data_IF_488504845349
#
_entry.id   IF_488504845349
#
_cell.length_a   1.000
_cell.length_b   1.000
_cell.length_c   1.000
_cell.angle_alpha   90.00
_cell.angle_beta   90.00
_cell.angle_gamma   90.00
#
_symmetry.space_group_name_H-M   'P 1'
#
loop_
_entity.id
_entity.type
_entity.pdbx_description
1 polymer ?
#
# COMPACT_ATOMS: atom_id res chain seq x y z
N UNK A 1 91.53 -5.70 110.32
CA UNK A 1 92.69 -5.52 109.31
C UNK A 1 91.39 -6.03 108.09
N UNK A 2 91.32 -5.46 106.90
CA UNK A 2 92.34 -4.34 105.82
C UNK A 2 91.41 -4.26 105.06
N UNK A 3 91.00 -2.84 104.67
CA UNK A 3 91.37 -2.29 103.21
C UNK A 3 90.50 -3.04 101.73
N UNK A 4 89.92 -1.94 100.84
CA UNK A 4 89.43 -0.25 101.02
C UNK A 4 88.89 -0.32 99.32
N UNK A 5 87.68 -0.31 99.55
CA UNK A 5 87.29 0.69 98.11
C UNK A 5 87.00 0.05 96.85
N UNK A 6 86.15 0.37 96.25
CA UNK A 6 85.69 1.55 94.79
C UNK A 6 84.18 1.64 94.74
N UNK A 7 84.50 2.86 94.07
CA UNK A 7 83.46 3.73 94.36
C UNK A 7 82.61 4.21 92.86
N UNK A 8 81.27 4.01 93.21
CA UNK A 8 80.36 4.66 92.41
C UNK A 8 79.25 4.47 91.49
N UNK A 9 78.15 4.19 91.25
CA UNK A 9 77.21 5.35 90.22
C UNK A 9 76.27 5.42 90.97
N UNK A 10 75.03 6.28 91.23
CA UNK A 10 73.56 6.24 91.44
C UNK A 10 73.08 5.75 90.37
N UNK A 11 71.71 4.72 90.73
CA UNK A 11 70.80 4.34 90.22
C UNK A 11 69.98 5.34 89.70
N UNK A 12 69.16 6.16 89.14
CA UNK A 12 68.14 6.71 88.77
C UNK A 12 67.44 7.05 87.66
N UNK A 13 66.23 6.82 87.11
CA UNK A 13 65.07 6.08 87.41
C UNK A 13 64.65 5.43 86.28
N UNK A 14 63.90 4.07 86.87
CA UNK A 14 63.10 3.83 85.43
C UNK A 14 62.32 4.86 84.82
N UNK A 15 62.90 4.81 83.40
CA UNK A 15 61.78 5.50 82.28
C UNK A 15 61.05 4.31 81.84
N UNK A 16 59.38 4.78 81.19
CA UNK A 16 58.89 3.61 81.52
C UNK A 16 58.99 2.79 79.70
N UNK A 17 59.43 1.53 79.50
CA UNK A 17 59.82 1.40 78.91
C UNK A 17 58.34 1.29 77.55
N UNK A 18 59.45 1.45 76.17
CA UNK A 18 58.18 1.56 74.75
C UNK A 18 57.40 0.66 74.75
N UNK A 19 55.99 0.45 74.43
CA UNK A 19 55.32 -0.68 74.35
C UNK A 19 55.96 -1.64 73.13
N UNK A 20 56.07 -2.43 73.32
CA UNK A 20 56.85 -3.71 72.92
C UNK A 20 56.94 -3.52 70.50
N UNK A 21 57.59 -3.07 70.72
CA UNK A 21 57.71 -2.61 69.14
C UNK A 21 58.04 -3.87 68.32
N UNK A 22 58.19 -5.21 68.74
CA UNK A 22 58.09 -6.28 67.99
C UNK A 22 56.63 -6.29 67.75
N UNK A 23 55.80 -6.79 68.98
CA UNK A 23 54.47 -7.23 68.98
C UNK A 23 54.00 -5.98 67.80
N UNK A 24 53.81 -4.96 67.71
CA UNK A 24 53.08 -3.96 66.64
C UNK A 24 53.69 -4.72 65.27
N UNK A 25 55.35 -5.10 64.85
CA UNK A 25 55.77 -5.67 63.87
C UNK A 25 54.96 -7.05 63.24
N UNK A 26 55.01 -7.97 64.72
CA UNK A 26 53.91 -9.07 64.16
C UNK A 26 52.51 -9.03 63.92
N UNK A 27 51.89 -8.12 64.48
CA UNK A 27 50.44 -7.52 63.81
C UNK A 27 50.36 -7.05 62.24
N UNK A 28 51.12 -5.99 61.93
CA UNK A 28 51.35 -5.02 61.03
C UNK A 28 51.42 -6.35 59.91
N UNK A 29 52.52 -7.47 60.17
CA UNK A 29 52.95 -8.64 59.08
C UNK A 29 51.75 -9.32 58.94
N UNK A 30 50.99 -9.68 60.14
CA UNK A 30 49.88 -10.41 59.43
C UNK A 30 48.65 -10.13 59.35
N UNK A 31 48.43 -8.64 59.45
CA UNK A 31 47.60 -7.40 58.57
C UNK A 31 48.28 -7.67 57.12
N UNK A 32 49.19 -7.64 56.83
CA UNK A 32 49.63 -7.65 55.24
C UNK A 32 49.47 -9.13 55.26
N UNK A 33 49.66 -10.00 55.54
CA UNK A 33 49.35 -11.20 55.06
C UNK A 33 47.78 -11.50 54.88
N UNK A 34 46.90 -11.01 55.61
CA UNK A 34 45.72 -11.18 55.59
C UNK A 34 44.93 -10.11 53.99
N UNK A 35 45.44 -9.16 54.23
CA UNK A 35 44.78 -8.48 53.12
C UNK A 35 45.58 -8.71 51.94
N UNK A 36 46.85 -9.58 51.45
CA UNK A 36 47.23 -9.94 50.12
C UNK A 36 46.43 -11.03 49.98
N UNK A 37 45.74 -12.24 51.11
CA UNK A 37 44.87 -12.84 50.77
C UNK A 37 43.82 -12.59 50.36
N UNK A 38 43.01 -11.94 51.53
CA UNK A 38 42.07 -10.53 49.93
C UNK A 38 41.97 -10.22 49.20
N UNK A 39 43.16 -10.20 48.94
CA UNK A 39 43.68 -9.36 47.64
C UNK A 39 43.46 -10.62 46.52
N UNK A 40 43.85 -11.91 46.90
CA UNK A 40 44.08 -12.94 45.96
C UNK A 40 42.26 -13.30 45.33
N UNK A 41 41.47 -13.07 46.99
CA UNK A 41 40.70 -13.70 46.63
C UNK A 41 39.62 -12.90 45.68
N UNK A 42 39.70 -11.53 45.86
CA UNK A 42 38.73 -10.58 45.16
C UNK A 42 39.76 -10.75 43.71
N UNK A 43 40.58 -10.96 43.55
CA UNK A 43 41.12 -11.44 41.99
C UNK A 43 40.32 -12.47 41.53
N UNK A 44 40.62 -13.25 42.33
CA UNK A 44 39.57 -15.06 41.71
C UNK A 44 38.36 -14.83 40.96
N UNK A 45 37.67 -14.14 42.12
CA UNK A 45 36.46 -13.84 41.69
C UNK A 45 36.34 -13.03 40.90
N UNK A 46 37.33 -11.58 40.60
CA UNK A 46 37.22 -10.85 39.62
C UNK A 46 37.25 -11.12 37.86
N UNK A 47 38.26 -12.15 38.27
CA UNK A 47 38.44 -13.36 36.97
C UNK A 47 37.52 -14.53 36.26
N UNK A 48 36.72 -14.91 37.76
CA UNK A 48 35.45 -15.56 37.78
C UNK A 48 34.67 -14.70 36.93
N UNK A 49 33.86 -13.33 37.53
CA UNK A 49 32.96 -12.37 36.84
C UNK A 49 33.11 -12.19 35.63
N UNK A 50 34.50 -12.11 35.24
CA UNK A 50 35.18 -11.67 33.75
C UNK A 50 34.73 -12.88 32.66
N UNK A 51 35.21 -14.12 33.45
CA UNK A 51 34.79 -15.19 32.25
C UNK A 51 33.72 -15.23 31.99
N UNK A 52 32.36 -15.23 33.09
CA UNK A 52 30.44 -15.19 32.88
C UNK A 52 30.41 -14.06 32.35
N UNK A 53 31.29 -12.93 32.54
CA UNK A 53 30.78 -11.80 31.04
C UNK A 53 31.12 -12.23 29.39
N UNK A 54 31.99 -13.02 29.45
CA UNK A 54 32.49 -13.38 28.27
C UNK A 54 31.96 -14.38 27.67
N UNK A 55 31.74 -15.15 28.54
CA UNK A 55 30.29 -16.41 28.07
C UNK A 55 29.11 -15.93 27.68
N UNK A 56 29.14 -15.13 28.60
CA UNK A 56 27.22 -14.73 28.59
C UNK A 56 27.38 -13.65 26.90
N UNK A 57 28.22 -13.07 26.77
CA UNK A 57 28.67 -12.26 25.23
C UNK A 57 29.11 -13.03 24.15
N UNK A 58 29.81 -14.60 24.36
CA UNK A 58 30.16 -15.42 23.39
C UNK A 58 28.66 -16.33 22.97
N UNK A 59 27.65 -16.24 24.11
CA UNK A 59 26.56 -17.00 24.10
C UNK A 59 25.02 -16.43 23.11
N UNK A 60 25.27 -15.09 23.51
CA UNK A 60 24.81 -14.05 22.54
C UNK A 60 24.80 -14.04 21.53
N UNK A 61 26.64 -13.55 20.50
CA UNK A 61 26.86 -13.88 19.54
C UNK A 61 26.77 -15.20 19.15
N UNK A 62 26.98 -16.08 19.46
CA UNK A 62 26.32 -17.59 18.85
C UNK A 62 25.10 -17.65 18.66
N UNK A 63 24.26 -17.01 19.45
CA UNK A 63 22.62 -16.97 18.87
C UNK A 63 22.32 -15.94 18.09
N UNK A 64 22.87 -15.14 18.33
CA UNK A 64 23.04 -14.53 16.69
C UNK A 64 23.17 -14.63 15.22
N UNK A 65 24.36 -15.34 15.30
CA UNK A 65 24.98 -16.11 14.36
C UNK A 65 23.90 -17.30 13.72
N UNK A 66 23.35 -17.81 14.53
CA UNK A 66 22.28 -18.62 14.68
C UNK A 66 21.10 -18.19 14.03
N UNK A 67 20.37 -17.73 14.22
CA UNK A 67 19.38 -16.48 13.93
C UNK A 67 19.21 -16.16 12.65
N UNK A 68 20.59 -15.84 12.44
CA UNK A 68 20.86 -15.08 10.58
C UNK A 68 21.25 -16.35 9.91
N UNK A 69 21.77 -17.22 10.13
CA UNK A 69 21.87 -18.66 9.36
C UNK A 69 20.31 -19.19 9.18
N UNK A 70 19.58 -19.53 10.53
CA UNK A 70 18.24 -19.95 10.08
C UNK A 70 17.37 -19.10 8.85
N UNK A 71 17.39 -17.33 9.31
CA UNK A 71 17.12 -16.37 8.75
C UNK A 71 17.30 -16.63 6.97
N UNK A 72 18.77 -16.91 6.69
CA UNK A 72 18.98 -17.07 5.77
C UNK A 72 18.67 -18.32 5.00
N UNK A 73 18.23 -19.36 6.05
CA UNK A 73 18.25 -20.67 5.13
C UNK A 73 16.33 -20.28 4.68
N UNK A 74 15.33 -19.96 5.53
CA UNK A 74 14.32 -19.70 5.05
C UNK A 74 13.99 -18.60 4.22
N UNK A 75 14.65 -18.06 4.51
CA UNK A 75 15.02 -17.10 2.50
C UNK A 75 15.33 -17.44 1.88
N UNK A 76 16.51 -18.65 1.44
CA UNK A 76 16.83 -19.28 0.76
C UNK A 76 15.64 -21.03 0.21
N UNK A 77 14.95 -20.83 0.84
CA UNK A 77 13.94 -22.13 0.81
C UNK A 77 12.57 -20.90 0.11
N UNK A 78 11.92 -19.98 0.64
CA UNK A 78 11.24 -19.23 0.55
C UNK A 78 11.42 -18.60 -1.65
N UNK A 79 12.80 -18.39 -1.39
CA UNK A 79 13.51 -17.89 -3.09
C UNK A 79 13.17 -19.50 -3.88
N UNK A 80 13.50 -20.65 -3.49
CA UNK A 80 13.54 -21.67 -3.79
C UNK A 80 12.45 -21.87 -4.61
N UNK A 81 11.60 -22.03 -3.57
CA UNK A 81 9.37 -22.14 -3.79
C UNK A 81 9.38 -21.52 -4.60
N UNK A 82 9.67 -20.19 -4.92
CA UNK A 82 9.13 -19.36 -5.90
C UNK A 82 9.49 -19.50 -7.21
N UNK A 83 10.78 -19.86 -7.28
CA UNK A 83 11.50 -20.70 -8.29
C UNK A 83 10.84 -21.65 -9.25
N UNK A 84 10.58 -22.42 -7.97
CA UNK A 84 9.91 -23.53 -8.46
C UNK A 84 8.24 -23.69 -9.11
N UNK A 85 7.73 -22.67 -8.38
CA UNK A 85 6.56 -22.49 -8.95
C UNK A 85 6.53 -21.75 -10.16
N UNK A 86 7.47 -20.70 -10.09
CA UNK A 86 7.50 -19.75 -11.76
C UNK A 86 8.05 -20.87 -12.89
N UNK A 87 9.24 -22.07 -12.70
CA UNK A 87 9.28 -22.72 -13.23
C UNK A 87 8.46 -23.94 -13.85
N UNK A 88 7.28 -23.90 -12.79
CA UNK A 88 5.78 -25.23 -12.73
C UNK A 88 5.17 -24.27 -14.09
N UNK A 89 4.52 -22.92 -13.54
CA UNK A 89 3.78 -22.45 -14.21
C UNK A 89 4.29 -22.14 -15.81
N UNK A 90 5.44 -21.76 -16.21
CA UNK A 90 6.45 -21.91 -17.19
C UNK A 90 6.56 -22.82 -17.77
N UNK A 91 6.58 -23.85 -17.83
CA UNK A 91 6.23 -25.19 -18.33
C UNK A 91 4.93 -25.31 -18.22
N UNK A 92 3.70 -25.23 -17.42
CA UNK A 92 2.58 -25.45 -17.66
C UNK A 92 1.93 -24.60 -18.83
N UNK A 93 2.38 -23.20 -18.78
CA UNK A 93 2.25 -22.23 -19.66
C UNK A 93 2.62 -22.68 -20.82
N UNK A 94 4.11 -23.24 -21.26
CA UNK A 94 5.09 -23.82 -22.49
C UNK A 94 3.88 -25.24 -22.98
N UNK A 95 3.31 -26.33 -21.99
CA UNK A 95 2.46 -27.19 -22.31
C UNK A 95 1.14 -27.05 -22.98
N UNK A 96 0.49 -25.68 -22.04
CA UNK A 96 -0.57 -25.64 -22.44
C UNK A 96 -0.78 -24.81 -23.83
N UNK A 97 0.12 -24.01 -23.87
CA UNK A 97 0.69 -23.37 -25.10
C UNK A 97 0.93 -24.19 -26.55
N UNK A 98 1.47 -25.60 -25.72
CA UNK A 98 1.99 -26.67 -27.03
C UNK A 98 0.58 -27.39 -27.37
N UNK A 99 0.01 -27.95 -26.28
CA UNK A 99 -0.88 -28.89 -26.06
C UNK A 99 -2.60 -28.61 -26.83
N UNK A 100 -2.16 -26.59 -26.65
CA UNK A 100 -3.39 -26.12 -26.94
C UNK A 100 -3.90 -25.90 -28.66
N UNK A 101 -2.26 -25.78 -29.80
CA UNK A 101 -1.90 -25.34 -30.42
C UNK A 101 -2.79 -26.49 -31.45
N UNK A 102 -3.32 -26.64 -32.56
CA UNK A 102 -3.24 -26.87 -33.63
C UNK A 102 -2.10 -26.65 -34.42
N UNK A 103 -1.28 -27.05 -35.14
CA UNK A 103 -0.25 -26.99 -35.55
C UNK A 103 0.03 -26.46 -36.84
N UNK A 104 -0.87 -24.74 -36.17
CA UNK A 104 -0.90 -23.56 -37.17
C UNK A 104 0.29 -22.46 -36.45
N UNK A 105 1.19 -22.52 -36.83
CA UNK A 105 2.18 -21.01 -36.58
C UNK A 105 1.33 -19.73 -35.90
N UNK A 106 1.88 -19.00 -35.15
CA UNK A 106 1.30 -18.00 -35.43
C UNK A 106 1.66 -16.67 -36.20
N UNK A 107 2.76 -16.87 -36.50
CA UNK A 107 3.25 -16.04 -37.86
C UNK A 107 2.71 -16.33 -38.89
N UNK A 108 2.30 -17.80 -39.30
CA UNK A 108 1.15 -18.13 -40.47
C UNK A 108 -0.23 -16.86 -39.92
N UNK A 109 -0.48 -17.00 -39.02
CA UNK A 109 -1.73 -15.64 -38.97
C UNK A 109 -1.85 -14.92 -38.95
N UNK A 110 -0.68 -13.91 -38.67
CA UNK A 110 -0.45 -12.86 -39.04
C UNK A 110 0.38 -12.33 -40.03
N UNK A 111 0.67 -13.37 -40.71
CA UNK A 111 1.00 -13.22 -42.75
C UNK A 111 -0.68 -13.21 -43.48
N UNK A 112 -1.22 -14.11 -43.01
CA UNK A 112 -2.66 -14.23 -43.47
C UNK A 112 -3.28 -13.15 -43.12
N UNK A 113 -3.60 -12.34 -42.02
CA UNK A 113 -3.95 -11.40 -41.78
C UNK A 113 -3.25 -10.01 -42.32
N UNK A 114 -1.66 -9.75 -42.83
CA UNK A 114 -1.53 -8.97 -43.29
C UNK A 114 -1.82 -8.85 -44.62
N UNK A 115 -1.88 -10.36 -45.20
CA UNK A 115 -1.93 -10.33 -46.56
C UNK A 115 -3.97 -9.93 -47.01
N UNK A 116 -4.52 -10.05 -46.11
CA UNK A 116 -5.89 -10.18 -46.18
C UNK A 116 -6.18 -8.59 -45.97
N UNK A 117 -5.37 -7.78 -45.30
CA UNK A 117 -5.20 -6.31 -45.35
C UNK A 117 -4.55 -5.43 -46.72
N UNK A 118 -3.82 -6.03 -47.09
CA UNK A 118 -3.29 -5.66 -48.36
C UNK A 118 -4.48 -5.52 -49.18
N UNK A 119 -4.53 -7.00 -49.41
CA UNK A 119 -5.42 -7.10 -50.45
C UNK A 119 -7.10 -6.20 -50.36
N UNK A 120 -7.73 -5.58 -49.04
CA UNK A 120 -8.58 -5.09 -48.97
C UNK A 120 -8.00 -3.67 -49.36
N UNK A 121 -6.82 -3.08 -48.94
CA UNK A 121 -6.15 -1.97 -49.25
C UNK A 121 -6.21 -2.04 -51.22
N UNK A 122 -5.41 -2.78 -51.81
CA UNK A 122 -5.89 -3.01 -53.27
C UNK A 122 -7.02 -3.00 -53.79
N UNK A 123 -7.88 -3.32 -53.10
CA UNK A 123 -9.37 -3.28 -53.55
C UNK A 123 -9.96 -1.75 -53.04
N UNK A 124 -9.86 -1.48 -51.97
CA UNK A 124 -10.21 0.29 -52.11
C UNK A 124 -9.21 0.71 -53.02
N UNK A 125 -8.35 0.69 -53.77
CA UNK A 125 -7.44 1.17 -54.47
C UNK A 125 -7.74 1.11 -55.71
N UNK A 126 -8.66 0.04 -56.16
CA UNK A 126 -9.09 0.03 -57.46
C UNK A 126 -10.40 0.26 -57.66
N UNK A 127 -10.99 0.62 -56.20
CA UNK A 127 -12.02 1.75 -56.77
C UNK A 127 -12.37 3.04 -56.57
N UNK A 128 -11.46 3.85 -55.72
CA UNK A 128 -11.17 5.10 -54.93
C UNK A 128 -10.04 5.71 -56.38
N UNK A 129 -9.08 4.69 -57.24
CA UNK A 129 -8.42 5.61 -58.18
C UNK A 129 -9.62 5.93 -59.74
N UNK A 130 -10.58 5.05 -60.04
CA UNK A 130 -11.68 5.23 -60.91
C UNK A 130 -12.04 7.17 -60.63
N UNK A 131 -12.68 6.43 -59.33
CA UNK A 131 -13.96 7.74 -58.96
C UNK A 131 -12.49 9.34 -58.78
N UNK A 132 -11.37 9.23 -58.52
CA UNK A 132 -10.28 10.18 -58.55
C UNK A 132 -10.51 10.71 -59.42
N UNK A 133 -10.11 10.06 -60.68
CA UNK A 133 -10.15 10.61 -62.24
C UNK A 133 -11.55 10.91 -63.07
N UNK A 134 -12.68 10.15 -62.56
CA UNK A 134 -14.05 11.03 -62.69
C UNK A 134 -14.03 12.67 -61.73
N UNK A 135 -14.18 12.39 -60.67
CA UNK A 135 -13.94 13.91 -60.16
C UNK A 135 -13.13 14.67 -60.54
N UNK A 136 -11.61 14.28 -61.33
CA UNK A 136 -10.28 15.41 -62.06
C UNK A 136 -11.51 15.40 -63.00
N UNK A 137 -12.59 15.12 -64.23
CA UNK A 137 -13.16 14.73 -64.92
C UNK A 137 -13.86 15.90 -65.24
N UNK A 138 -15.15 15.85 -64.11
CA UNK A 138 -15.80 16.56 -63.64
C UNK A 138 -15.52 17.52 -63.34
N UNK A 139 -14.56 18.26 -62.50
CA UNK A 139 -13.99 19.15 -62.10
C UNK A 139 -13.38 19.89 -63.08
N UNK A 140 -12.53 19.26 -64.40
CA UNK A 140 -12.29 19.88 -65.86
C UNK A 140 -13.65 20.15 -66.54
N UNK A 141 -14.48 19.72 -66.45
CA UNK A 141 -15.95 20.22 -67.50
C UNK A 141 -16.99 20.93 -66.62
N UNK A 142 -16.63 21.37 -65.15
CA UNK A 142 -17.40 22.37 -64.83
C UNK A 142 -16.30 23.74 -64.77
N UNK A 143 -15.17 23.59 -64.72
CA UNK A 143 -14.41 25.09 -64.91
C UNK A 143 -14.46 25.36 -66.68
N UNK A 144 -14.61 24.10 -67.57
CA UNK A 144 -15.33 24.42 -69.23
C UNK A 144 -16.20 25.38 -68.94
N UNK A 145 -17.27 24.69 -67.94
CA UNK A 145 -18.78 25.03 -68.21
C UNK A 145 -18.89 27.05 -67.63
N UNK A 146 -17.96 27.16 -66.41
CA UNK A 146 -18.16 28.09 -65.70
C UNK A 146 -17.15 28.89 -66.83
N UNK A 147 -16.25 29.03 -67.71
CA UNK A 147 -15.61 29.69 -68.89
C UNK A 147 -16.57 30.23 -69.62
N UNK A 148 -17.30 29.11 -70.00
CA UNK A 148 -18.43 29.45 -70.94
C UNK A 148 -19.66 30.54 -70.33
N UNK A 149 -19.73 30.21 -69.30
CA UNK A 149 -21.07 30.78 -68.83
C UNK A 149 -20.07 32.77 -68.59
N UNK A 150 -18.86 32.73 -67.93
CA UNK A 150 -17.94 33.56 -68.25
C UNK A 150 -17.77 34.57 -69.23
N UNK A 151 -17.84 33.20 -70.41
CA UNK A 151 -17.84 34.59 -71.57
C UNK A 151 -18.94 34.91 -72.22
N UNK A 152 -20.49 34.11 -72.12
CA UNK A 152 -21.83 34.44 -72.29
C UNK A 152 -22.12 35.48 -71.17
N UNK A 153 -21.80 35.63 -69.85
CA UNK A 153 -21.64 37.03 -68.95
C UNK A 153 -21.16 37.91 -69.14
N UNK A 154 -20.17 37.95 -70.18
CA UNK A 154 -19.21 39.07 -70.31
C UNK A 154 -19.87 39.36 -71.48
N UNK A 155 -20.42 38.95 -72.98
CA UNK A 155 -21.20 38.92 -73.64
C UNK A 155 -22.59 40.19 -73.22
N UNK A 156 -23.04 39.27 -71.82
CA UNK A 156 -24.56 39.62 -71.31
C UNK A 156 -24.13 41.09 -70.68
N UNK A 157 -22.73 41.52 -70.35
CA UNK A 157 -22.36 42.07 -69.71
C UNK A 157 -22.30 43.72 -70.31
N UNK A 158 -22.23 43.48 -71.91
CA UNK A 158 -22.06 44.62 -72.66
C UNK A 158 -23.63 44.61 -73.46
N UNK A 159 -24.92 44.18 -72.41
CA UNK A 159 -26.08 44.03 -73.18
C UNK A 159 -27.42 44.07 -72.25
N UNK A 160 -26.78 44.18 -70.90
CA UNK A 160 -28.16 44.46 -69.95
C UNK A 160 -27.23 45.52 -68.65
N UNK A 161 -27.40 46.44 -68.81
CA UNK A 161 -27.19 46.77 -67.67
C UNK A 161 -28.68 47.32 -67.54
N UNK A 162 -29.50 47.00 -66.65
CA UNK A 162 -30.94 47.65 -66.20
C UNK A 162 -31.58 46.55 -64.71
N UNK A 163 -31.75 46.46 -64.22
CA UNK A 163 -33.00 46.41 -63.24
C UNK A 163 -32.26 45.02 -62.81
N UNK A 164 -31.86 44.70 -61.46
CA UNK A 164 -33.02 44.24 -60.61
C UNK A 164 -32.02 44.78 -59.04
N UNK A 165 -33.13 45.54 -58.21
CA UNK A 165 -32.87 45.87 -57.21
C UNK A 165 -33.71 44.78 -56.50
N UNK A 166 -32.69 44.27 -55.42
CA UNK A 166 -33.52 44.48 -53.64
C UNK A 166 -31.90 44.15 -53.10
N UNK A 167 -31.08 44.64 -52.82
CA UNK A 167 -30.26 44.53 -51.49
C UNK A 167 -30.89 44.53 -49.82
N UNK A 168 -31.17 43.43 -48.90
CA UNK A 168 -30.13 43.90 -47.83
C UNK A 168 -30.21 42.23 -47.10
N UNK A 169 -28.91 42.31 -46.58
CA UNK A 169 -28.52 40.86 -46.04
C UNK A 169 -28.10 40.27 -44.85
N UNK A 170 -27.26 39.49 -44.17
CA UNK A 170 -27.23 38.70 -42.76
C UNK A 170 -27.80 38.05 -42.41
N UNK A 171 -27.23 36.54 -41.70
CA UNK A 171 -26.47 36.22 -41.68
C UNK A 171 -26.23 34.75 -40.36
N UNK A 172 -25.52 34.04 -40.43
CA UNK A 172 -25.42 32.09 -40.04
C UNK A 172 -25.10 32.98 -38.62
N UNK A 173 -25.11 32.32 -37.77
CA UNK A 173 -25.08 30.84 -37.73
C UNK A 173 -25.72 30.12 -36.25
N UNK A 174 -25.79 28.34 -36.26
CA UNK A 174 -25.15 27.51 -35.66
C UNK A 174 -25.12 27.77 -33.61
N UNK A 175 -25.21 26.45 -33.05
CA UNK A 175 -25.12 26.16 -31.95
C UNK A 175 -25.73 26.28 -30.46
N UNK A 176 -26.25 24.79 -29.73
CA UNK A 176 -26.56 24.58 -28.61
C UNK A 176 -26.11 23.67 -27.78
N UNK A 177 -25.00 23.76 -26.76
CA UNK A 177 -24.79 23.21 -26.03
C UNK A 177 -25.32 22.71 -24.82
N UNK A 178 -24.66 21.93 -24.01
CA UNK A 178 -25.43 21.00 -23.05
C UNK A 178 -25.05 21.44 -21.53
N UNK A 179 -25.69 21.42 -20.41
CA UNK A 179 -24.94 20.82 -19.07
C UNK A 179 -25.86 22.36 -18.20
N UNK A 180 -26.46 22.36 -17.15
CA UNK A 180 -26.44 23.38 -15.66
C UNK A 180 -26.27 22.26 -14.48
N UNK A 181 -25.15 22.65 -14.23
CA UNK A 181 -24.91 22.15 -12.56
C UNK A 181 -25.35 23.81 -12.05
N UNK A 182 -26.00 23.01 -10.53
CA UNK A 182 -26.40 23.86 -9.08
C UNK A 182 -25.61 25.80 -9.51
N UNK A 183 -26.24 26.31 -8.63
CA UNK A 183 -25.39 26.39 -7.86
C UNK A 183 -26.54 26.97 -6.42
N UNK A 184 -25.62 26.95 -5.19
CA UNK A 184 -25.59 27.98 -3.87
C UNK A 184 -27.00 28.40 -3.20
N UNK A 185 -27.14 27.89 -1.62
CA UNK A 185 -28.00 28.30 -1.11
C UNK A 185 -27.45 29.19 -0.36
N UNK A 186 -28.54 30.22 -0.15
CA UNK A 186 -28.47 31.96 1.07
C UNK A 186 -29.38 31.48 1.82
N UNK A 187 -29.00 31.78 3.16
CA UNK A 187 -29.78 32.47 3.82
C UNK A 187 -30.88 32.70 4.50
N UNK A 188 -31.41 32.64 6.07
CA UNK A 188 -32.52 33.08 6.78
C UNK A 188 -33.41 32.09 7.83
N UNK A 189 -32.92 31.62 9.02
CA UNK A 189 -33.06 32.02 10.10
C UNK A 189 -34.82 32.06 10.51
N UNK A 190 -35.00 30.67 11.71
CA UNK A 190 -36.09 30.93 12.83
C UNK A 190 -35.49 30.10 13.75
N UNK A 191 -34.83 30.17 14.55
CA UNK A 191 -35.77 29.84 15.98
C UNK A 191 -37.04 28.77 16.16
N UNK A 192 -36.81 28.13 17.44
CA UNK A 192 -36.39 28.39 18.35
C UNK A 192 -36.95 26.64 19.31
N UNK A 193 -36.67 26.80 20.87
CA UNK A 193 -37.44 25.69 21.13
C UNK A 193 -36.40 23.93 21.12
N UNK A 194 -36.18 23.69 22.32
CA UNK A 194 -36.04 24.47 23.87
C UNK A 194 -34.83 22.75 24.78
N UNK A 195 -33.90 23.79 25.25
CA UNK A 195 -33.49 23.38 26.59
C UNK A 195 -34.31 22.55 27.67
N UNK A 196 -33.88 21.17 28.32
CA UNK A 196 -34.18 21.03 29.41
C UNK A 196 -33.26 19.87 29.83
N UNK A 197 -32.14 19.83 30.23
CA UNK A 197 -31.56 19.42 31.59
C UNK A 197 -31.82 18.31 32.12
N UNK A 198 -30.88 17.51 32.26
CA UNK A 198 -30.15 16.98 33.78
C UNK A 198 -28.51 16.26 34.12
N UNK A 199 -28.85 17.07 35.12
CA UNK A 199 -27.19 17.16 36.20
C UNK A 199 -27.50 15.49 36.68
N UNK A 200 -26.09 14.81 36.97
CA UNK A 200 -25.58 14.45 38.43
C UNK A 200 -24.21 14.45 38.42
N UNK A 201 -23.37 14.90 39.30
CA UNK A 201 -22.20 14.77 39.72
C UNK A 201 -22.10 13.96 40.46
N UNK A 202 -21.19 13.21 40.88
CA UNK A 202 -21.15 11.76 42.24
C UNK A 202 -19.71 12.52 42.75
N UNK A 203 -19.35 12.82 43.92
CA UNK A 203 -18.02 13.43 44.24
C UNK A 203 -17.25 12.51 45.00
N UNK A 204 -16.16 12.93 45.49
CA UNK A 204 -14.89 12.38 45.96
C UNK A 204 -15.48 11.61 47.47
N UNK A 205 -15.02 10.77 47.93
CA UNK A 205 -14.77 10.70 49.62
C UNK A 205 -13.17 10.16 49.65
N UNK A 206 -12.64 10.48 51.09
CA UNK A 206 -11.50 10.18 51.44
C UNK A 206 -11.39 9.33 52.43
N UNK A 207 -10.27 8.28 52.43
CA UNK A 207 -9.58 7.55 53.55
C UNK A 207 -9.65 6.56 53.67
N UNK A 208 -9.11 5.59 54.07
CA UNK A 208 -8.40 4.49 54.79
C UNK A 208 -7.59 3.44 54.65
N UNK A 209 -6.23 3.30 54.96
CA UNK A 209 -5.55 1.86 54.68
C UNK A 209 -5.34 0.70 55.43
N UNK A 210 -4.38 0.00 55.16
CA UNK A 210 -3.11 0.16 55.15
C UNK A 210 -2.27 -1.07 54.06
N UNK A 211 -1.10 -1.29 53.74
CA UNK A 211 0.38 -2.27 54.13
C UNK A 211 1.24 -1.68 53.46
N UNK A 212 2.25 -2.10 53.78
CA UNK A 212 3.92 -1.74 54.22
C UNK A 212 4.44 -2.44 52.58
N UNK A 213 5.55 -1.26 52.55
CA UNK A 213 6.87 -1.26 51.81
C UNK A 213 8.11 -0.12 51.75
N UNK A 214 9.05 0.16 51.71
CA UNK A 214 9.43 1.10 52.55
C UNK A 214 10.09 2.31 51.84
N UNK A 215 9.58 3.61 52.60
CA UNK A 215 9.81 5.21 52.05
C UNK A 215 10.70 5.29 52.32
N UNK A 216 11.90 5.75 50.97
CA UNK A 216 12.55 6.51 50.60
C UNK A 216 12.32 7.77 51.19
N UNK A 217 12.49 8.54 52.29
CA UNK A 217 12.61 9.67 52.68
C UNK A 217 12.68 11.13 52.07
N UNK A 218 11.74 11.49 51.32
CA UNK A 218 11.82 12.72 50.30
C UNK A 218 12.68 13.54 51.22
N UNK A 219 13.73 15.08 50.40
CA UNK A 219 13.83 15.92 51.78
C UNK A 219 12.76 17.08 51.32
N UNK A 220 12.20 17.79 52.47
CA UNK A 220 11.99 18.40 52.32
C UNK A 220 13.03 20.01 52.37
N UNK A 221 12.93 20.77 51.18
CA UNK A 221 13.48 22.25 51.05
C UNK A 221 13.13 22.71 52.35
N UNK A 222 14.21 23.72 52.96
CA UNK A 222 13.98 24.08 53.97
C UNK A 222 12.93 25.69 53.84
N UNK A 223 12.42 26.06 54.33
CA UNK A 223 11.40 27.25 54.37
C UNK A 223 12.25 28.06 55.37
N UNK A 224 12.29 29.41 54.73
CA UNK A 224 13.04 30.24 55.22
C UNK A 224 12.17 30.93 56.77
N UNK A 225 11.21 30.49 57.07
CA UNK A 225 11.13 30.95 58.40
C UNK A 225 11.75 29.50 59.81
N UNK A 226 12.43 29.13 59.27
CA UNK A 226 13.01 28.19 60.70
C UNK A 226 14.24 29.00 61.24
N UNK A 227 14.91 30.18 60.91
CA UNK A 227 16.36 30.76 61.43
C UNK A 227 15.63 31.48 62.59
N UNK A 228 14.76 31.58 62.77
CA UNK A 228 14.25 32.44 63.73
C UNK A 228 14.19 31.65 65.39
N UNK A 229 14.18 30.31 65.04
CA UNK A 229 14.02 29.39 66.44
C UNK A 229 15.56 29.12 67.02
N UNK A 230 16.30 29.70 66.32
CA UNK A 230 17.72 29.29 66.57
C UNK A 230 17.91 30.23 67.92
N UNK A 231 17.25 31.34 68.08
CA UNK A 231 18.02 33.02 68.66
C UNK A 231 17.57 32.74 70.13
N UNK A 232 16.77 31.70 70.79
CA UNK A 232 15.90 31.16 72.31
C UNK A 232 17.09 30.47 72.76
N UNK A 233 17.61 29.93 73.22
CA UNK A 233 18.67 29.45 74.26
C UNK A 233 19.93 30.50 74.85
N UNK A 234 20.25 30.84 75.58
CA UNK A 234 21.11 31.78 75.84
C UNK A 234 21.90 30.59 76.78
N UNK A 235 22.91 30.08 76.23
CA UNK A 235 24.25 29.65 76.44
C UNK A 235 25.61 29.84 75.62
N UNK A 236 26.00 30.79 76.04
CA UNK A 236 27.62 31.19 75.66
C UNK A 236 28.89 30.15 74.85
N UNK A 237 27.72 29.31 74.83
CA UNK A 237 29.21 28.49 74.24
C UNK A 237 29.87 29.07 73.21
N UNK A 238 31.22 28.78 73.42
CA UNK A 238 32.34 28.87 72.15
C UNK A 238 32.18 28.46 71.31
N UNK A 239 32.41 28.61 70.11
CA UNK A 239 32.08 27.69 68.57
C UNK A 239 33.05 26.62 68.91
N UNK A 240 33.96 26.16 69.69
CA UNK A 240 34.48 25.18 69.57
C UNK A 240 33.76 23.67 70.14
N UNK A 241 32.41 23.98 70.88
CA UNK A 241 31.57 22.86 71.16
C UNK A 241 30.18 22.73 70.26
N UNK A 242 30.03 23.48 69.16
CA UNK A 242 29.15 22.95 68.26
C UNK A 242 29.59 21.91 67.60
N UNK A 243 28.04 20.43 68.24
CA UNK A 243 27.91 18.93 67.58
C UNK A 243 27.10 18.98 66.91
N UNK A 244 27.41 18.84 65.40
CA UNK A 244 26.61 18.87 64.59
C UNK A 244 25.08 17.68 65.27
N UNK A 245 23.99 17.48 64.52
CA UNK A 245 23.35 16.53 65.33
C UNK A 245 23.87 15.34 63.71
N UNK A 246 23.37 14.12 64.67
CA UNK A 246 23.43 12.80 63.91
C UNK A 246 23.60 12.65 62.47
N UNK A 247 24.65 12.52 61.57
CA UNK A 247 24.55 12.21 60.16
C UNK A 247 24.56 14.28 59.41
N UNK A 248 24.71 14.85 60.11
CA UNK A 248 25.02 16.04 59.16
C UNK A 248 26.76 16.46 59.82
N UNK A 249 27.16 16.76 58.52
CA UNK A 249 29.01 17.29 58.86
C UNK A 249 28.92 18.92 58.70
N UNK A 250 29.73 19.19 59.53
CA UNK A 250 30.35 21.08 59.05
C UNK A 250 30.65 20.81 58.08
N UNK A 251 31.01 21.89 56.84
CA UNK A 251 31.00 21.69 55.62
C UNK A 251 31.79 22.94 55.33
N UNK A 252 33.21 23.21 55.08
CA UNK A 252 33.53 24.63 54.82
C UNK A 252 32.84 25.26 54.11
N UNK A 253 32.82 26.92 54.47
CA UNK A 253 32.00 28.20 53.28
C UNK A 253 32.37 27.50 51.56
N UNK A 254 33.71 27.32 51.10
CA UNK A 254 34.42 26.92 50.25
C UNK A 254 33.98 25.62 49.52
N UNK A 255 33.65 24.40 50.33
CA UNK A 255 33.27 22.91 49.96
C UNK A 255 31.56 23.30 49.90
N UNK A 256 31.00 24.24 50.51
CA UNK A 256 29.29 24.17 50.51
C UNK A 256 28.79 24.88 49.29
N UNK A 257 29.65 26.27 48.88
CA UNK A 257 29.75 26.65 47.42
C UNK A 257 29.85 25.68 46.67
N UNK A 258 30.95 24.97 46.65
CA UNK A 258 31.29 23.79 45.31
C UNK A 258 29.94 22.82 45.30
N UNK A 259 29.78 22.45 46.66
CA UNK A 259 28.41 21.89 46.64
C UNK A 259 27.02 22.03 45.27
N UNK A 260 27.02 23.41 46.35
CA UNK A 260 25.99 24.21 45.79
C UNK A 260 26.29 24.06 44.16
N UNK A 261 27.57 24.68 43.52
CA UNK A 261 27.75 24.67 42.34
C UNK A 261 27.25 23.46 41.36
N UNK A 262 27.51 22.80 42.34
CA UNK A 262 27.55 20.85 41.89
C UNK A 262 26.32 20.45 41.52
N UNK A 263 25.45 20.75 42.61
CA UNK A 263 23.99 20.66 42.94
C UNK A 263 23.07 21.09 41.65
N UNK A 264 23.53 22.58 41.62
CA UNK A 264 22.77 23.60 40.58
C UNK A 264 23.33 22.72 39.03
N UNK A 265 24.26 22.97 38.39
CA UNK A 265 24.70 21.51 37.49
C UNK A 265 24.04 20.30 37.13
N UNK A 266 24.47 19.84 38.17
CA UNK A 266 23.22 18.28 37.96
C UNK A 266 21.91 18.75 37.71
N UNK A 267 20.93 19.37 38.44
CA UNK A 267 19.76 19.91 38.47
C UNK A 267 20.03 20.41 36.85
N UNK A 268 20.51 21.33 36.44
CA UNK A 268 20.79 21.66 34.93
C UNK A 268 20.66 20.97 33.96
N UNK A 269 21.72 19.74 34.21
CA UNK A 269 21.35 18.76 33.06
C UNK A 269 20.77 17.75 33.57
N UNK A 270 19.97 17.58 34.62
CA UNK A 270 19.06 16.53 34.78
C UNK A 270 17.57 17.43 33.98
N UNK A 271 17.19 18.76 34.28
CA UNK A 271 16.63 19.46 33.30
C UNK A 271 16.43 19.22 31.59
N UNK A 272 17.71 19.32 31.35
CA UNK A 272 18.18 19.19 29.84
C UNK A 272 17.92 17.58 29.32
N UNK A 273 18.48 16.55 30.24
CA UNK A 273 17.71 15.23 29.96
C UNK A 273 16.42 14.82 29.93
N UNK A 274 15.58 15.53 30.97
CA UNK A 274 14.25 15.69 30.90
C UNK A 274 13.40 16.40 29.97
N UNK A 275 14.33 16.88 29.38
CA UNK A 275 13.43 18.12 27.98
C UNK A 275 13.46 16.92 26.91
N UNK A 276 14.89 16.31 26.89
CA UNK A 276 15.29 15.62 25.64
C UNK A 276 14.21 14.69 25.84
N UNK A 277 14.06 13.87 26.71
CA UNK A 277 13.53 12.44 27.15
C UNK A 277 11.82 12.95 26.43
N UNK A 278 11.69 14.08 27.45
CA UNK A 278 9.85 14.55 26.40
C UNK A 278 9.51 14.40 25.08
N UNK A 279 10.46 15.62 24.59
CA UNK A 279 10.91 15.55 23.11
C UNK A 279 11.04 14.24 22.39
N UNK A 280 11.74 13.02 22.69
CA UNK A 280 12.05 11.93 22.35
C UNK A 280 10.64 11.23 21.74
N UNK A 281 9.76 11.08 23.25
CA UNK A 281 8.33 10.85 23.61
C UNK A 281 7.37 11.50 22.58
N UNK A 282 7.71 12.98 22.48
CA UNK A 282 6.33 13.09 21.66
C UNK A 282 6.75 12.77 20.37
N UNK A 283 7.92 12.72 19.42
CA UNK A 283 8.21 12.25 18.69
C UNK A 283 8.00 10.54 18.53
N UNK A 284 8.27 10.07 19.50
CA UNK A 284 7.65 8.64 19.20
C UNK A 284 6.04 8.31 18.85
N UNK A 285 5.56 9.14 19.24
CA UNK A 285 4.06 9.58 19.94
C UNK A 285 3.58 9.99 18.33
N UNK A 286 4.11 11.10 18.15
CA UNK A 286 3.69 11.45 16.54
C UNK A 286 3.92 10.25 15.21
N UNK A 287 5.00 9.57 15.44
CA UNK A 287 5.00 7.85 14.61
C UNK A 287 4.22 7.42 14.69
N UNK A 288 4.06 6.90 15.91
CA UNK A 288 3.09 5.89 16.26
C UNK A 288 1.60 6.54 15.73
N UNK A 289 1.21 8.09 15.76
CA UNK A 289 -0.10 8.46 15.46
C UNK A 289 0.16 7.70 13.90
N UNK A 290 0.78 8.66 13.36
CA UNK A 290 1.18 8.57 11.68
C UNK A 290 1.03 6.88 11.14
N UNK A 291 1.78 6.07 11.78
CA UNK A 291 1.93 4.87 11.17
C UNK A 291 0.27 4.11 11.43
N UNK A 292 -0.33 4.09 12.79
CA UNK A 292 -1.61 3.92 13.03
C UNK A 292 -2.53 4.72 11.57
N UNK A 293 -2.22 5.63 10.96
CA UNK A 293 -3.30 6.87 10.22
C UNK A 293 -3.29 5.99 8.77
N UNK A 294 -1.84 5.55 8.64
CA UNK A 294 -0.98 5.19 7.59
C UNK A 294 -2.33 3.35 7.48
N UNK A 295 -1.56 2.65 7.97
CA UNK A 295 -2.22 1.32 8.68
C UNK A 295 -3.95 1.37 8.20
N UNK A 296 -4.60 2.49 9.08
CA UNK A 296 -5.57 2.82 8.67
C UNK A 296 -6.27 3.14 7.01
N UNK A 297 -5.73 3.86 6.27
CA UNK A 297 -5.82 3.96 5.08
C UNK A 297 -5.59 2.97 4.47
N UNK A 298 -4.46 2.21 4.59
CA UNK A 298 -4.42 0.52 3.93
C UNK A 298 -5.72 0.22 4.17
N UNK A 299 -5.68 -0.18 5.45
CA UNK A 299 -7.65 -0.93 5.61
C UNK A 299 -8.67 -0.73 4.98
N UNK A 300 -8.84 0.75 4.83
CA UNK A 300 -10.03 1.13 4.03
C UNK A 300 -9.67 0.95 3.00
N UNK A 301 -8.46 1.01 2.34
CA UNK A 301 -8.27 0.59 0.03
C UNK A 301 -8.71 -0.90 0.34
N UNK A 302 -8.08 -1.82 1.27
CA UNK A 302 -7.75 -3.11 1.02
C UNK A 302 -9.81 -3.92 1.06
N UNK A 303 -10.68 -2.52 2.27
CA UNK A 303 -12.05 -3.39 2.43
C UNK A 303 -13.03 -2.57 1.01
N UNK A 304 -12.46 -1.69 0.55
CA UNK A 304 -12.99 -0.80 -0.92
C UNK A 304 -12.81 -1.74 -1.45
N UNK A 305 -11.29 -2.25 -2.06
CA UNK A 305 -10.85 -3.32 -3.54
C UNK A 305 -11.95 -4.71 -2.97
N UNK A 306 -11.80 -4.93 -1.96
CA UNK A 306 -12.38 -6.83 -1.37
C UNK A 306 -14.41 -6.15 -2.27
N UNK A 307 -14.96 -5.27 -1.61
CA UNK A 307 -16.11 -4.74 -1.96
C UNK A 307 -16.74 -4.47 -3.15
N UNK A 308 -15.18 -4.46 -4.12
CA UNK A 308 -15.04 -4.31 -5.65
C UNK A 308 -15.32 -5.46 -6.09
N UNK A 309 -14.12 -6.28 -5.86
CA UNK A 309 -14.20 -7.83 -5.94
C UNK A 309 -15.48 -8.62 -6.14
N UNK A 310 -15.83 -8.29 -4.72
CA UNK A 310 -17.54 -9.44 -4.55
C UNK A 310 -18.38 -8.66 -5.74
N UNK A 311 -18.49 -7.64 -5.86
CA UNK A 311 -19.50 -6.69 -7.02
C UNK A 311 -19.51 -7.06 -8.09
N UNK A 312 -18.19 -7.32 -8.60
CA UNK A 312 -17.78 -7.96 -10.29
C UNK A 312 -18.37 -9.49 -9.56
N UNK A 313 -17.30 -9.83 -8.84
CA UNK A 313 -18.06 -11.32 -8.82
C UNK A 313 -19.43 -11.63 -9.06
N UNK A 314 -20.27 -11.18 -8.15
CA UNK A 314 -21.86 -10.87 -8.61
C UNK A 314 -21.86 -10.64 -10.05
N UNK A 315 -21.79 -9.52 -10.43
CA UNK A 315 -21.83 -9.33 -11.75
C UNK A 315 -21.63 -10.43 -12.71
N UNK A 316 -20.66 -11.31 -12.58
CA UNK A 316 -19.91 -11.83 -13.47
C UNK A 316 -20.79 -13.40 -13.48
N UNK A 317 -21.27 -13.41 -12.25
CA UNK A 317 -22.36 -14.92 -11.98
C UNK A 317 -23.25 -14.73 -12.47
N UNK A 318 -23.99 -13.70 -12.60
CA UNK A 318 -25.24 -13.20 -13.38
C UNK A 318 -25.67 -12.73 -14.33
N UNK A 319 -24.45 -12.44 -15.18
CA UNK A 319 -24.14 -12.34 -16.90
C UNK A 319 -23.76 -13.68 -17.23
N UNK A 320 -23.17 -14.16 -16.74
CA UNK A 320 -23.14 -16.36 -16.70
C UNK A 320 -24.27 -16.62 -17.34
N UNK A 321 -24.92 -16.81 -16.07
CA UNK A 321 -26.33 -17.37 -15.71
C UNK A 321 -27.15 -16.33 -16.86
N UNK A 322 -27.67 -15.49 -16.87
CA UNK A 322 -27.90 -14.60 -18.27
C UNK A 322 -27.93 -15.48 -19.53
N UNK A 323 -25.83 -15.42 -19.61
CA UNK A 323 -25.64 -16.61 -21.32
C UNK A 323 -26.22 -17.40 -21.17
N UNK A 324 -26.65 -18.41 -20.03
CA UNK A 324 -26.81 -19.50 -20.20
C UNK A 324 -28.11 -20.22 -20.00
N UNK A 325 -28.87 -18.98 -19.54
CA UNK A 325 -30.01 -18.97 -20.33
C UNK A 325 -30.21 -18.65 -21.79
N UNK A 326 -30.09 -17.64 -22.01
CA UNK A 326 -29.93 -17.57 -23.48
C UNK A 326 -29.83 -18.45 -24.49
N UNK A 327 -28.81 -19.40 -23.99
CA UNK A 327 -28.16 -20.46 -24.68
C UNK A 327 -29.15 -21.87 -24.45
N UNK A 328 -29.50 -21.59 -23.52
CA UNK A 328 -30.76 -22.53 -23.19
C UNK A 328 -32.09 -22.24 -24.37
N UNK A 329 -32.68 -20.96 -24.37
CA UNK A 329 -33.50 -20.50 -25.30
C UNK A 329 -33.28 -20.78 -26.76
N UNK A 330 -32.27 -20.52 -27.02
CA UNK A 330 -31.71 -20.86 -28.36
C UNK A 330 -31.64 -22.32 -28.59
N UNK A 331 -31.15 -23.23 -27.53
CA UNK A 331 -31.07 -24.71 -28.22
C UNK A 331 -32.67 -25.40 -27.91
N UNK A 332 -33.28 -24.39 -26.89
CA UNK A 332 -35.03 -24.99 -27.33
C UNK A 332 -35.64 -24.83 -28.71
N UNK A 333 -35.38 -23.79 -29.10
CA UNK A 333 -36.22 -23.02 -30.59
C UNK A 333 -35.10 -23.91 -31.58
N UNK A 334 -34.27 -24.00 -31.12
CA UNK A 334 -33.53 -25.16 -32.26
C UNK A 334 -34.24 -26.37 -32.21
N UNK A 335 -34.73 -26.48 -31.31
CA UNK A 335 -35.09 -27.92 -31.42
C UNK A 335 -36.39 -28.11 -31.55
N UNK A 336 -37.31 -27.04 -31.28
CA UNK A 336 -38.72 -26.80 -32.12
C UNK A 336 -38.62 -26.49 -33.21
N UNK A 337 -37.85 -25.61 -33.97
CA UNK A 337 -37.63 -25.78 -35.26
C UNK A 337 -37.37 -27.02 -36.04
N UNK A 338 -36.30 -27.77 -35.18
CA UNK A 338 -35.88 -28.93 -36.33
C UNK A 338 -36.65 -30.27 -36.12
N UNK A 339 -38.09 -30.24 -35.19
CA UNK A 339 -39.24 -31.10 -35.29
C UNK A 339 -39.77 -30.34 -35.96
N UNK A 340 -40.22 -29.11 -36.36
CA UNK A 340 -41.73 -28.83 -37.65
C UNK A 340 -40.72 -28.80 -38.75
N UNK A 341 -39.53 -28.74 -38.73
CA UNK A 341 -38.82 -29.07 -40.30
C UNK A 341 -38.69 -30.49 -40.66
N UNK A 342 -38.82 -31.73 -39.57
CA UNK A 342 -39.04 -33.04 -39.53
C UNK A 342 -40.31 -33.34 -40.14
N UNK A 343 -41.10 -32.56 -39.41
CA UNK A 343 -42.67 -32.55 -40.06
C UNK A 343 -43.08 -32.40 -40.68
N UNK A 344 -42.91 -31.29 -41.34
CA UNK A 344 -43.04 -30.87 -42.85
C UNK A 344 -42.34 -31.76 -44.26
N UNK A 345 -40.96 -32.21 -43.90
CA UNK A 345 -40.48 -32.88 -44.59
C UNK A 345 -41.32 -34.16 -44.95
N UNK A 346 -41.43 -34.87 -43.57
CA UNK A 346 -42.28 -35.81 -43.30
C UNK A 346 -44.03 -35.88 -43.85
N UNK A 347 -44.41 -34.88 -44.22
CA UNK A 347 -45.78 -34.31 -44.62
C UNK A 347 -45.33 -33.95 -46.53
N UNK A 348 -44.34 -33.72 -46.45
CA UNK A 348 -44.22 -33.26 -47.78
C UNK A 348 -43.71 -34.83 -48.68
N UNK A 349 -42.89 -35.64 -48.28
CA UNK A 349 -42.60 -37.07 -48.91
C UNK A 349 -43.94 -38.01 -48.96
N UNK A 350 -45.00 -37.20 -47.77
CA UNK A 350 -46.38 -38.25 -47.89
C UNK A 350 -47.19 -37.33 -48.90
N UNK A 351 -46.87 -36.42 -49.11
CA UNK A 351 -47.59 -35.75 -50.55
C UNK A 351 -47.02 -36.11 -51.90
N UNK A 352 -46.16 -36.23 -52.23
CA UNK A 352 -44.92 -36.37 -52.86
C UNK A 352 -45.09 -38.03 -53.24
N UNK A 353 -45.59 -38.89 -52.78
CA UNK A 353 -45.87 -40.20 -52.48
C UNK A 353 -47.23 -40.30 -52.92
N UNK A 354 -47.99 -39.79 -52.68
CA UNK A 354 -50.00 -39.48 -53.14
C UNK A 354 -49.89 -39.20 -54.51
N UNK A 355 -49.33 -38.13 -54.88
CA UNK A 355 -48.73 -37.64 -56.16
C UNK A 355 -48.38 -38.67 -57.46
N UNK A 356 -47.47 -39.19 -56.65
CA UNK A 356 -46.79 -40.22 -57.47
C UNK A 356 -47.88 -41.56 -57.82
N UNK A 357 -49.04 -41.82 -57.11
CA UNK A 357 -49.97 -42.63 -57.06
C UNK A 357 -50.91 -42.14 -57.67
N UNK A 358 -51.21 -41.06 -57.69
CA UNK A 358 -52.62 -40.58 -58.11
C UNK A 358 -52.19 -40.07 -59.88
N UNK A 359 -50.75 -40.79 -60.50
CA UNK A 359 -50.71 -40.55 -61.93
C UNK A 359 -51.01 -41.84 -62.24
N UNK A 360 -52.41 -41.93 -63.36
CA UNK A 360 -52.43 -42.86 -63.52
C UNK A 360 -51.47 -43.18 -64.75
N UNK A 361 -51.16 -44.54 -65.77
CA UNK A 361 -50.31 -44.77 -66.21
C UNK A 361 -50.91 -44.36 -67.58
N UNK A 362 -50.33 -42.83 -67.82
CA UNK A 362 -50.39 -41.97 -69.10
C UNK A 362 -48.67 -42.41 -69.72
N UNK A 363 -48.91 -43.52 -70.53
CA UNK A 363 -47.91 -43.77 -71.44
C UNK A 363 -47.66 -42.76 -72.62
N UNK A 364 -47.34 -41.41 -72.09
CA UNK A 364 -46.58 -40.55 -73.13
C UNK A 364 -46.17 -38.66 -72.74
N UNK A 365 -45.57 -38.98 -71.98
CA UNK A 365 -44.45 -37.85 -71.27
C UNK A 365 -43.07 -37.73 -71.82
N UNK A 366 -43.19 -38.48 -73.08
CA UNK A 366 -41.39 -38.18 -74.19
C UNK A 366 -42.30 -37.43 -74.90
N UNK A 367 -43.57 -36.30 -75.16
CA UNK A 367 -43.57 -35.25 -75.68
C UNK A 367 -43.00 -34.42 -75.23
N UNK A 368 -41.82 -34.33 -75.97
CA UNK A 368 -40.99 -33.41 -76.01
C UNK A 368 -41.10 -31.89 -76.71
N UNK A 369 -40.92 -31.34 -75.04
CA UNK A 369 -40.88 -29.91 -75.25
C UNK A 369 -39.98 -29.42 -76.17
N UNK A 370 -40.48 -29.05 -77.21
CA UNK A 370 -39.29 -28.49 -78.33
C UNK A 370 -38.14 -27.92 -77.63
N UNK A 371 -37.09 -28.11 -77.56
CA UNK A 371 -35.86 -27.74 -76.94
C UNK A 371 -34.83 -27.46 -77.98
N UNK A 372 -34.75 -27.21 -79.09
CA UNK A 372 -34.27 -26.49 -80.75
C UNK A 372 -35.16 -25.89 -81.06
N UNK A 373 -34.56 -24.69 -81.35
CA UNK A 373 -35.29 -24.06 -82.46
C UNK A 373 -35.85 -24.06 -83.81
N UNK A 374 -34.97 -25.29 -84.72
CA UNK A 374 -35.66 -25.69 -86.15
C UNK A 374 -36.40 -26.50 -85.55
N UNK A 375 -37.53 -27.46 -84.35
CA UNK A 375 -38.29 -27.60 -84.35
C UNK A 375 -39.67 -26.95 -84.03
N UNK A 376 -39.51 -25.94 -83.48
CA UNK A 376 -40.50 -25.04 -83.49
C UNK A 376 -40.49 -24.16 -84.89
N UNK A 377 -39.42 -23.75 -85.42
CA UNK A 377 -39.82 -23.37 -86.81
C UNK A 377 -40.30 -24.48 -87.86
N UNK A 378 -40.36 -25.80 -87.85
CA UNK A 378 -40.62 -27.02 -88.54
C UNK A 378 -42.28 -27.04 -87.93
N UNK A 379 -42.90 -26.64 -86.88
CA UNK A 379 -44.23 -26.78 -86.39
C UNK A 379 -44.80 -25.87 -87.13
N UNK A 380 -44.52 -23.99 -86.53
CA UNK A 380 -45.36 -23.23 -87.35
C UNK A 380 -45.11 -22.93 -88.76
N UNK A 381 -44.24 -23.32 -89.77
CA UNK A 381 -44.41 -23.92 -90.78
C UNK A 381 -45.25 -25.19 -91.30
N UNK A 382 -45.33 -26.46 -90.68
CA UNK A 382 -46.91 -26.86 -90.65
C UNK A 382 -48.18 -26.16 -90.45
N UNK A 383 -48.46 -25.99 -89.46
CA UNK A 383 -49.48 -24.71 -88.81
C UNK A 383 -49.85 -23.77 -90.02
N UNK A 384 -48.48 -22.78 -90.77
CA UNK A 384 -48.97 -21.72 -91.56
C UNK A 384 -49.33 -22.57 -93.01
N UNK A 385 -49.50 -23.55 -92.87
CA UNK A 385 -49.44 -24.71 -94.32
C UNK A 385 -50.66 -25.32 -94.58
N UNK A 386 -51.56 -25.52 -93.00
CA UNK A 386 -52.95 -25.74 -92.41
C UNK A 386 -53.83 -24.92 -92.40
N UNK A 387 -53.38 -23.58 -92.30
CA UNK A 387 -54.49 -22.19 -92.58
C UNK A 387 -54.16 -21.45 -93.69
#
# INVERSE_FOLDING_TARGET
PQRVQDVGVPHAPNLPGDPNSEETIRSLQAQLAGALAEVETVRAVAAVSEGTKQEAVEAVQRRCQEEVASLQTILKDTISSYEARLSAFQRDSRENVWNRLPRTNPLDSLEKQMEKAQEDTQRLRAIVLPMEQEIAELKAKLAHAENLVQELQSEHSLCCSAESLLADPEAVPMDLPGSHQVPLMEGGVAEKFACNLDSISIGSFSSLGPSSGPSVRRRCSPSPETCSIASSTGTLVPETIYLPPVGYQLVSESEWAQLQEQVQQQYGTLEERAKEKANLEEALRRSSEECSKQVQVLLTQIQTSENLLQSLQATVSETQRQTQEQMADLAASHKRLSYEVQRLNAENEGLRGMSSQDSPPTEDETRSLPSTVPELQAMVSKLRQES
#
